data_IF_572106992720
#
_entry.id   IF_572106992720
#
_cell.length_a   1.000
_cell.length_b   1.000
_cell.length_c   1.000
_cell.angle_alpha   90.00
_cell.angle_beta   90.00
_cell.angle_gamma   90.00
#
_symmetry.space_group_name_H-M   'P 1'
#
loop_
_entity.id
_entity.type
_entity.pdbx_description
1 polymer ?
#
# COMPACT_ATOMS: atom_id res chain seq x y z
N UNK A 1 8.65 -7.41 1.71
CA UNK A 1 7.83 -6.14 1.28
C UNK A 1 8.20 -4.67 2.72
N UNK A 2 8.09 -4.43 2.20
CA UNK A 2 8.45 -2.90 3.49
C UNK A 2 7.26 -2.16 3.76
N UNK A 3 7.24 -1.81 5.03
CA UNK A 3 5.85 -1.03 5.66
C UNK A 3 6.35 0.58 5.67
N UNK A 4 4.95 1.27 4.89
CA UNK A 4 4.40 2.70 5.12
C UNK A 4 4.02 3.09 5.55
N UNK A 5 4.01 4.28 5.72
CA UNK A 5 2.63 5.42 6.20
C UNK A 5 1.83 6.10 5.43
N UNK A 6 0.83 5.43 5.92
CA UNK A 6 -0.33 6.05 4.93
C UNK A 6 -0.80 7.51 5.62
N UNK A 7 -0.57 8.45 5.01
CA UNK A 7 -1.46 9.76 4.80
C UNK A 7 -2.72 9.96 4.90
N UNK A 8 -3.29 10.33 5.26
CA UNK A 8 -4.60 10.37 5.01
C UNK A 8 -5.64 12.00 5.06
N UNK A 9 -6.55 12.48 4.12
CA UNK A 9 -7.49 13.77 4.73
C UNK A 9 -8.54 13.15 5.68
N UNK A 10 -9.18 14.08 5.93
CA UNK A 10 -10.46 13.82 7.05
C UNK A 10 -11.60 13.29 6.76
N UNK A 11 -11.46 12.55 5.30
CA UNK A 11 -12.14 11.75 4.69
C UNK A 11 -11.84 10.42 4.58
N UNK A 12 -10.72 10.08 4.78
CA UNK A 12 -10.01 9.11 4.90
C UNK A 12 -8.85 8.36 3.35
N UNK A 13 -9.29 9.61 2.99
CA UNK A 13 -8.49 9.11 1.20
C UNK A 13 -6.90 9.59 1.53
N UNK A 14 -6.13 8.87 1.27
CA UNK A 14 -4.74 8.96 0.79
C UNK A 14 -4.29 10.10 0.19
N UNK A 15 -3.26 10.89 1.06
CA UNK A 15 -3.01 12.26 0.19
C UNK A 15 -1.47 11.80 0.56
N UNK A 16 -1.09 11.49 1.03
CA UNK A 16 0.86 11.44 0.86
C UNK A 16 1.38 9.71 1.33
N UNK A 17 2.16 9.46 1.19
CA UNK A 17 2.77 7.57 1.48
C UNK A 17 4.13 8.28 1.70
N UNK A 18 4.55 7.97 3.39
CA UNK A 18 5.58 7.68 3.71
C UNK A 18 6.69 6.23 3.49
N UNK A 19 7.59 6.53 1.91
CA UNK A 19 8.67 5.33 2.01
C UNK A 19 9.88 5.00 2.13
N UNK A 20 10.67 4.73 3.07
CA UNK A 20 12.38 4.62 2.74
C UNK A 20 12.68 6.09 3.43
N UNK A 21 11.80 6.95 4.15
CA UNK A 21 12.24 7.90 4.69
C UNK A 21 12.04 9.46 3.93
N UNK A 22 11.34 8.78 2.42
CA UNK A 22 10.91 9.56 1.65
C UNK A 22 9.24 10.14 1.42
N UNK A 23 8.61 11.07 1.46
CA UNK A 23 7.51 11.22 0.90
C UNK A 23 6.67 11.81 -0.30
N UNK A 24 5.95 10.77 -0.65
CA UNK A 24 5.12 10.67 -2.04
C UNK A 24 3.31 11.06 -1.57
N UNK A 25 3.74 12.40 -2.41
CA UNK A 25 2.04 12.82 -2.66
C UNK A 25 1.46 12.22 -3.73
N UNK A 26 0.46 11.88 -2.95
CA UNK A 26 -0.67 11.13 -3.78
C UNK A 26 -1.31 12.24 -5.19
N UNK A 27 -1.33 11.53 -6.56
CA UNK A 27 -1.74 12.86 -7.32
C UNK A 27 -2.68 12.87 -8.61
N UNK A 28 -3.12 11.44 -8.47
CA UNK A 28 -4.40 10.89 -8.69
C UNK A 28 -5.68 10.17 -7.81
N UNK A 29 -6.82 10.17 -8.48
CA UNK A 29 -7.75 9.50 -7.32
C UNK A 29 -7.26 7.97 -6.66
N UNK A 30 -7.18 7.67 -5.68
CA UNK A 30 -6.94 6.03 -5.55
C UNK A 30 -7.75 5.06 -6.04
N UNK A 31 -7.43 3.41 -6.63
CA UNK A 31 -7.93 2.84 -6.64
C UNK A 31 -7.99 1.31 -5.26
N UNK A 32 -9.18 1.17 -4.62
CA UNK A 32 -9.20 0.46 -3.76
C UNK A 32 -10.06 -1.24 -4.08
N UNK A 33 -9.15 -2.10 -3.57
CA UNK A 33 -10.07 -3.40 -3.80
C UNK A 33 -9.81 -4.35 -2.85
N UNK A 34 -10.07 -5.83 -2.68
CA UNK A 34 -9.68 -6.43 -1.44
C UNK A 34 -9.38 -7.59 -2.57
N UNK A 35 -8.08 -8.50 -2.40
CA UNK A 35 -7.74 -9.80 -2.88
C UNK A 35 -8.03 -10.66 -2.01
N UNK A 36 -8.45 -11.92 -2.24
CA UNK A 36 -8.09 -13.46 -1.76
C UNK A 36 -7.34 -14.00 -1.19
N UNK A 37 -6.84 -14.12 -0.56
CA UNK A 37 -5.19 -14.87 0.04
C UNK A 37 -5.56 -15.77 0.43
N UNK A 38 -4.86 -17.47 -0.05
CA UNK A 38 -5.03 -18.55 0.48
C UNK A 38 -3.92 -18.64 1.73
N UNK A 39 -4.08 -18.14 3.13
CA UNK A 39 -2.67 -17.83 3.92
C UNK A 39 -2.42 -19.28 4.27
N UNK A 40 -3.14 -20.14 4.35
CA UNK A 40 -2.78 -21.90 4.68
C UNK A 40 -1.58 -22.45 3.53
N UNK A 41 -1.93 -21.52 2.48
CA UNK A 41 -0.71 -22.04 1.45
C UNK A 41 0.67 -22.04 1.80
N UNK A 42 0.97 -20.95 2.57
CA UNK A 42 1.85 -20.00 2.96
C UNK A 42 2.27 -20.43 4.70
N UNK A 43 1.35 -20.57 5.31
CA UNK A 43 1.65 -20.48 6.83
C UNK A 43 0.60 -21.87 6.81
N UNK A 44 1.63 -22.53 8.10
CA UNK A 44 0.92 -23.52 9.17
C UNK A 44 0.09 -23.08 9.78
N UNK A 45 -0.19 -22.05 10.19
CA UNK A 45 -1.66 -21.66 11.28
C UNK A 45 -2.20 -20.24 11.35
N UNK A 46 -3.03 -19.83 11.37
CA UNK A 46 -3.77 -18.43 10.84
C UNK A 46 -2.93 -17.20 11.09
N UNK A 47 -3.03 -16.63 10.69
CA UNK A 47 -1.71 -15.49 10.58
C UNK A 47 -2.40 -14.54 11.57
N UNK A 48 -1.58 -14.39 12.82
CA UNK A 48 -2.68 -13.58 14.22
C UNK A 48 -2.74 -11.84 13.41
N UNK A 49 -3.70 -11.33 13.90
CA UNK A 49 -4.44 -10.26 12.98
C UNK A 49 -5.01 -10.17 11.80
N UNK A 50 -4.49 -10.85 11.20
CA UNK A 50 -5.43 -11.02 9.53
C UNK A 50 -6.17 -12.25 9.65
N UNK A 51 -7.43 -11.78 10.33
CA UNK A 51 -8.92 -13.33 10.54
C UNK A 51 -9.20 -13.33 9.03
N UNK A 52 -9.22 -12.60 8.22
CA UNK A 52 -9.67 -12.41 7.05
C UNK A 52 -9.10 -13.17 5.65
N UNK A 53 -9.36 -14.00 4.95
CA UNK A 53 -9.44 -14.43 3.45
C UNK A 53 -9.10 -13.56 2.82
N UNK A 54 -9.31 -12.33 2.96
CA UNK A 54 -9.00 -10.78 1.59
C UNK A 54 -8.46 -9.92 2.98
N UNK A 55 -7.34 -9.71 1.73
CA UNK A 55 -6.83 -8.16 2.51
C UNK A 55 -6.89 -7.26 1.27
N UNK A 56 -7.27 -5.90 2.14
CA UNK A 56 -7.27 -4.82 1.52
C UNK A 56 -5.99 -3.95 0.61
N UNK A 57 -6.04 -4.02 -0.46
CA UNK A 57 -4.99 -3.92 -1.66
C UNK A 57 -5.61 -2.25 -2.32
N UNK A 58 -4.68 -1.04 -1.91
CA UNK A 58 -4.73 0.39 -2.59
C UNK A 58 -3.20 0.60 -3.38
N UNK A 59 -3.83 0.62 -4.86
CA UNK A 59 -3.66 1.31 -6.02
C UNK A 59 -3.41 2.81 -6.10
N UNK A 60 -1.77 3.76 -5.79
CA UNK A 60 -2.12 5.00 -5.77
C UNK A 60 -0.44 5.29 -6.80
N UNK A 61 -1.16 6.57 -7.23
CA UNK A 61 -0.07 7.53 -8.75
C UNK A 61 0.47 8.74 -7.69
N UNK A 62 1.23 8.22 -7.19
CA UNK A 62 2.04 9.17 -6.40
C UNK A 62 3.52 9.75 -7.06
N UNK A 63 4.06 11.37 -6.77
CA UNK A 63 5.47 11.39 -6.78
C UNK A 63 5.75 11.96 -6.13
N UNK A 64 7.14 12.03 -6.18
CA UNK A 64 8.13 12.28 -5.04
C UNK A 64 8.23 14.01 -4.43
N UNK A 65 7.77 14.34 -2.69
CA UNK A 65 7.56 15.69 -2.90
C UNK A 65 6.39 16.13 -3.39
N UNK A 66 6.32 17.47 -3.37
CA UNK A 66 5.30 17.87 -3.80
C UNK A 66 5.13 18.88 -5.18
N UNK A 67 6.26 18.46 -6.22
CA UNK A 67 6.73 19.22 -7.44
C UNK A 67 5.08 18.86 -8.30
N UNK A 68 4.32 19.04 -8.14
CA UNK A 68 3.35 19.21 -9.38
C UNK A 68 4.04 18.68 -11.18
N UNK A 69 5.31 19.28 -11.10
CA UNK A 69 5.84 18.88 -12.72
C UNK A 69 6.41 17.29 -12.24
N UNK A 70 6.72 16.80 -11.27
CA UNK A 70 7.34 15.04 -11.09
C UNK A 70 6.37 14.59 -11.91
N UNK A 71 7.22 13.12 -12.14
CA UNK A 71 6.05 12.51 -13.00
C UNK A 71 5.32 10.88 -12.00
N UNK A 72 4.26 10.89 -12.26
CA UNK A 72 3.39 9.70 -11.32
C UNK A 72 4.27 8.54 -11.61
N UNK A 73 4.62 7.76 -10.63
CA UNK A 73 4.53 6.47 -10.66
C UNK A 73 3.52 6.15 -9.60
N UNK A 74 3.25 4.55 -9.63
CA UNK A 74 2.17 3.54 -9.50
C UNK A 74 2.93 2.72 -8.17
N UNK A 75 2.33 2.97 -6.96
CA UNK A 75 2.30 2.33 -5.65
C UNK A 75 1.32 1.43 -5.73
N UNK A 76 1.81 0.46 -5.43
CA UNK A 76 0.79 -1.11 -5.04
C UNK A 76 1.28 -0.65 -3.29
N UNK A 77 0.05 -0.47 -2.59
CA UNK A 77 -0.02 -1.39 -1.08
C UNK A 77 -0.46 -2.29 -0.53
N UNK A 78 -0.39 -2.78 0.67
CA UNK A 78 -1.06 -4.01 0.90
C UNK A 78 -1.49 -3.53 2.19
N UNK A 79 -2.48 -3.85 3.03
CA UNK A 79 -2.86 -4.22 4.36
C UNK A 79 -1.97 -5.25 4.85
N UNK A 80 -1.40 -4.97 6.15
CA UNK A 80 -0.36 -5.73 7.08
C UNK A 80 -1.11 -6.92 8.02
N UNK A 81 -2.31 -6.78 8.24
CA UNK A 81 -3.42 -7.22 8.58
C UNK A 81 -3.13 -7.40 10.82
N UNK A 82 -1.71 -7.12 11.03
CA UNK A 82 -1.08 -7.21 12.29
C UNK A 82 -1.48 -6.10 13.28
N UNK A 83 -1.54 -4.74 12.48
CA UNK A 83 -1.95 -3.24 12.83
C UNK A 83 -2.96 -2.56 12.34
N UNK A 84 -3.24 -2.74 11.17
CA UNK A 84 -3.94 -1.86 10.28
C UNK A 84 -2.89 -1.12 9.44
N UNK A 85 -1.74 -1.19 9.50
CA UNK A 85 -0.75 -0.60 8.35
C UNK A 85 -0.88 -1.20 6.90
N UNK A 86 0.56 -0.40 6.26
CA UNK A 86 0.06 -0.83 4.88
C UNK A 86 1.48 -1.32 4.79
N UNK A 87 1.74 -2.16 3.81
CA UNK A 87 3.17 -2.38 2.80
C UNK A 87 2.99 -2.02 1.93
N UNK A 88 4.31 -1.87 1.02
CA UNK A 88 4.59 -1.68 -0.47
C UNK A 88 4.86 -3.44 -0.80
N UNK A 89 3.86 -3.11 -1.84
CA UNK A 89 4.15 -4.43 -2.65
C UNK A 89 5.43 -4.30 -3.40
N UNK A 90 6.15 -5.55 -3.83
CA UNK A 90 7.02 -5.24 -4.87
C UNK A 90 6.09 -5.07 -6.52
N UNK A 91 7.21 -3.81 -7.34
CA UNK A 91 6.41 -3.90 -7.89
C UNK A 91 7.30 -4.69 -9.68
N UNK A 92 6.24 -4.83 -10.10
CA UNK A 92 6.60 -6.07 -11.37
C UNK A 92 7.70 -5.40 -12.00
N UNK A 93 8.06 -4.04 -11.81
CA UNK A 93 9.25 -3.21 -12.40
C UNK A 93 10.67 -3.10 -11.87
N UNK A 94 10.34 -3.58 -10.63
CA UNK A 94 11.82 -3.76 -10.10
C UNK A 94 12.91 -5.11 -9.93
N UNK A 95 11.73 -6.32 -10.82
CA UNK A 95 12.32 -7.54 -11.01
C UNK A 95 12.80 -7.66 -12.19
N UNK A 96 13.35 -6.82 -12.71
CA UNK A 96 14.38 -6.95 -14.52
C UNK A 96 15.99 -6.88 -13.96
#
# INVERSE_FOLDING_TARGET
>A
MEHVIVHTDSEGMPTAVVSRGREWAVGAAPVRWYERVNWWETSRRMPKGNSGVDVEVLQLQVRLGNNSRSALTTMYLQRDGLGGGWRRRESAADAA
#
